data_IF_639161376338
#
_entry.id   IF_639161376338
#
_cell.length_a   1.000
_cell.length_b   1.000
_cell.length_c   1.000
_cell.angle_alpha   90.00
_cell.angle_beta   90.00
_cell.angle_gamma   90.00
#
_symmetry.space_group_name_H-M   'P 1'
#
loop_
_entity.id
_entity.type
_entity.pdbx_description
1 polymer ?
#
# COMPACT_ATOMS: atom_id res chain seq x y z
N UNK A 1 -3.98 4.61 13.29
CA UNK A 1 -4.63 3.71 12.31
C UNK A 1 -4.39 4.07 10.57
N UNK A 2 -3.98 3.44 10.27
CA UNK A 2 -3.27 3.39 8.55
C UNK A 2 -4.49 3.23 7.87
N UNK A 3 -4.91 4.26 6.82
CA UNK A 3 -5.59 4.63 6.10
C UNK A 3 -5.89 3.99 4.44
N UNK A 4 -5.99 3.26 3.92
CA UNK A 4 -5.31 2.89 2.47
C UNK A 4 -7.06 3.19 1.68
N UNK A 5 -6.87 3.93 0.67
CA UNK A 5 -7.41 5.47 -0.63
C UNK A 5 -7.20 4.20 -1.95
N UNK A 6 -7.66 3.51 -1.96
CA UNK A 6 -7.86 3.46 -3.71
C UNK A 6 -8.24 4.42 -4.37
N UNK A 7 -7.20 4.74 -5.47
CA UNK A 7 -7.33 5.68 -7.08
C UNK A 7 -7.36 4.86 -8.58
N UNK A 8 -7.95 3.34 -8.12
CA UNK A 8 -7.63 2.88 -9.62
C UNK A 8 -6.45 2.25 -10.42
N UNK A 9 -5.13 3.14 -10.54
CA UNK A 9 -4.04 2.57 -11.00
C UNK A 9 -3.08 2.80 -9.75
N UNK A 10 -3.33 3.53 -8.86
CA UNK A 10 -2.83 3.64 -7.42
C UNK A 10 -3.59 3.94 -6.06
N UNK A 11 -2.57 3.50 -4.82
CA UNK A 11 -3.05 3.53 -3.85
C UNK A 11 -2.34 4.73 -3.04
N UNK A 12 -3.29 5.41 -2.56
CA UNK A 12 -2.51 6.32 -0.92
C UNK A 12 -3.35 5.81 0.44
N UNK A 13 -2.07 6.00 1.20
CA UNK A 13 -1.76 5.82 2.34
C UNK A 13 -1.64 6.82 3.17
N UNK A 14 -2.53 6.91 4.27
CA UNK A 14 -2.27 8.11 4.92
C UNK A 14 -2.42 7.27 6.25
N UNK A 15 -1.15 7.47 6.73
CA UNK A 15 -0.66 7.14 8.25
C UNK A 15 -1.44 8.03 9.40
N UNK A 16 -0.80 7.16 10.92
CA UNK A 16 -1.38 7.92 12.11
C UNK A 16 -1.17 9.30 12.21
N UNK A 17 0.08 9.59 11.79
CA UNK A 17 0.74 10.83 11.71
C UNK A 17 0.41 11.66 10.81
N UNK A 18 -0.45 11.45 10.19
CA UNK A 18 -1.08 12.22 8.92
C UNK A 18 -0.08 12.15 7.85
N UNK A 19 0.73 11.76 7.99
CA UNK A 19 1.74 11.72 6.87
C UNK A 19 0.76 10.68 5.66
N UNK A 20 1.16 11.45 4.05
CA UNK A 20 0.69 10.90 2.85
C UNK A 20 1.55 9.93 1.85
N UNK A 21 1.34 8.91 1.71
CA UNK A 21 2.49 8.43 0.32
C UNK A 21 1.60 7.72 -0.85
N UNK A 22 2.36 7.41 -1.97
CA UNK A 22 1.65 7.05 -2.85
C UNK A 22 2.37 5.93 -3.85
N UNK A 23 1.29 4.86 -3.86
CA UNK A 23 1.93 3.24 -4.31
C UNK A 23 1.24 3.62 -5.62
N UNK A 24 2.29 2.99 -6.75
CA UNK A 24 1.55 2.55 -8.04
C UNK A 24 1.33 1.12 -8.51
N UNK A 25 0.87 0.62 -8.80
CA UNK A 25 0.09 -0.65 -9.18
C UNK A 25 1.68 -1.23 -9.98
N UNK A 26 2.02 -2.15 -9.22
CA UNK A 26 3.56 -2.74 -10.13
C UNK A 26 3.17 -4.65 -10.45
N UNK A 27 2.77 -5.11 -11.07
CA UNK A 27 3.38 -4.11 -12.50
C UNK A 27 1.76 -3.17 -12.75
N UNK A 28 1.76 -2.28 -13.53
CA UNK A 28 1.16 -1.07 -14.00
C UNK A 28 -0.48 -2.06 -14.01
N UNK A 29 -0.96 -3.43 -14.45
CA UNK A 29 -1.96 -3.84 -14.66
C UNK A 29 -2.66 -5.15 -13.95
N UNK A 30 -1.74 -4.85 -12.80
CA UNK A 30 -2.33 -5.87 -11.35
C UNK A 30 -3.02 -4.84 -10.03
N UNK A 31 -4.11 -5.18 -9.94
CA UNK A 31 -5.22 -4.46 -8.61
C UNK A 31 -4.69 -5.13 -7.42
N UNK A 32 -3.72 -5.61 -7.24
CA UNK A 32 -3.51 -6.65 -5.74
C UNK A 32 -1.78 -6.33 -5.36
N UNK A 33 -1.30 -5.24 -6.55
CA UNK A 33 0.00 -5.11 -5.83
C UNK A 33 0.52 -3.89 -6.40
N UNK A 34 1.04 -2.78 -4.94
CA UNK A 34 1.27 -1.83 -5.05
C UNK A 34 2.97 -1.41 -4.83
N UNK A 35 3.32 -0.56 -5.36
CA UNK A 35 5.07 -0.03 -4.94
C UNK A 35 5.38 0.81 -5.10
N UNK A 36 6.29 1.53 -4.16
CA UNK A 36 7.20 2.96 -4.57
C UNK A 36 8.13 2.53 -4.74
N UNK A 37 8.61 3.18 -6.03
CA UNK A 37 9.75 2.68 -6.68
C UNK A 37 11.25 3.03 -5.80
N UNK A 38 11.00 3.67 -5.16
CA UNK A 38 12.70 4.65 -4.43
C UNK A 38 12.55 3.78 -3.18
N UNK A 39 12.07 3.25 -2.38
CA UNK A 39 11.87 2.52 -1.19
C UNK A 39 12.12 1.68 -0.98
N UNK A 40 11.20 0.77 -2.33
CA UNK A 40 10.72 -0.43 -2.73
C UNK A 40 9.66 -0.61 -1.24
N UNK A 41 9.01 -0.11 -0.70
CA UNK A 41 7.55 -0.58 0.21
C UNK A 41 7.00 -0.85 -0.73
N UNK A 42 5.89 -1.77 -0.30
CA UNK A 42 4.86 -2.59 -1.14
C UNK A 42 3.38 -2.51 -0.24
N UNK A 43 2.68 -2.54 -0.99
CA UNK A 43 0.86 -2.43 -0.34
C UNK A 43 0.75 -4.36 -1.34
N UNK A 44 -0.37 -5.04 -1.01
CA UNK A 44 -0.56 -6.10 -1.04
C UNK A 44 -2.52 -6.04 -0.87
N UNK A 45 -2.94 -5.92 -1.74
CA UNK A 45 -4.38 -6.36 -1.54
C UNK A 45 -4.82 -7.24 -1.41
N UNK A 46 -4.87 -8.45 -0.39
CA UNK A 46 -6.03 -9.40 -0.86
C UNK A 46 -7.74 -9.42 -0.29
N UNK A 47 -8.72 -9.82 -0.90
CA UNK A 47 -9.71 -9.57 -1.15
C UNK A 47 -10.60 -8.93 0.39
N UNK A 48 -10.39 -9.12 1.35
CA UNK A 48 -10.66 -8.42 2.49
C UNK A 48 -9.54 -8.05 3.22
N UNK A 49 -8.31 -7.59 3.16
CA UNK A 49 -7.36 -7.53 4.20
C UNK A 49 -5.85 -6.77 3.06
N UNK A 50 -5.72 -5.83 3.99
CA UNK A 50 -4.47 -5.62 3.01
C UNK A 50 -3.13 -5.24 4.03
N UNK A 51 -2.12 -5.69 3.14
CA UNK A 51 -0.79 -5.75 3.98
C UNK A 51 0.21 -4.84 3.63
N UNK A 52 0.80 -4.23 4.10
CA UNK A 52 1.78 -3.07 3.86
C UNK A 52 3.03 -3.65 4.42
N UNK A 53 3.96 -3.85 3.33
CA UNK A 53 5.12 -4.27 3.24
C UNK A 53 5.99 -3.06 3.12
N UNK A 54 7.16 -3.28 4.28
CA UNK A 54 8.33 -1.75 4.10
C UNK A 54 9.38 -2.41 4.49
N UNK A 55 10.36 -2.01 3.61
CA UNK A 55 11.93 -2.51 3.42
C UNK A 55 12.16 -2.44 5.00
N UNK A 56 12.67 -3.92 5.53
CA UNK A 56 13.11 -4.16 7.02
C UNK A 56 12.10 -4.27 8.07
N UNK A 57 10.76 -3.95 7.77
CA UNK A 57 9.89 -4.19 8.91
C UNK A 57 8.68 -5.61 8.49
N UNK A 58 8.38 -5.91 10.12
CA UNK A 58 7.03 -6.69 9.60
C UNK A 58 5.81 -6.65 8.68
N UNK A 59 5.43 -7.06 8.38
CA UNK A 59 4.06 -7.00 7.25
C UNK A 59 3.01 -6.66 8.46
N UNK A 60 2.50 -5.49 8.32
CA UNK A 60 1.44 -4.64 8.86
C UNK A 60 -0.17 -4.81 8.09
N UNK A 61 -1.00 -6.05 9.08
CA UNK A 61 -2.57 -6.07 8.45
C UNK A 61 -3.36 -5.27 8.76
N UNK A 62 -3.75 -4.36 7.31
CA UNK A 62 -4.69 -3.31 7.74
C UNK A 62 -5.93 -3.89 7.25
N UNK A 63 -7.36 -3.01 7.56
CA UNK A 63 -8.44 -3.92 7.54
C UNK A 63 -8.75 -2.87 6.20
N UNK A 64 -9.60 -3.14 5.56
CA UNK A 64 -10.40 -2.20 4.13
C UNK A 64 -11.51 -1.64 4.68
#
# INVERSE_FOLDING_TARGET
MITIQNLGTALRVVRPDGTTEEFAASPANQSSRYQEAASHDAIVIDAREALVMKRGSTPQTCKR
#
